data_IF_313441997641
#
_entry.id   IF_313441997641
#
_cell.length_a   1.000
_cell.length_b   1.000
_cell.length_c   1.000
_cell.angle_alpha   90.00
_cell.angle_beta   90.00
_cell.angle_gamma   90.00
#
_symmetry.space_group_name_H-M   'P 1'
#
loop_
_entity.id
_entity.type
_entity.pdbx_description
1 polymer ?
#
# COMPACT_ATOMS: atom_id res chain seq x y z
N UNK A 1 11.21 -35.04 30.05
CA UNK A 1 12.03 -34.79 29.08
C UNK A 1 10.85 -32.80 28.74
N UNK A 2 11.99 -32.21 28.70
CA UNK A 2 11.43 -30.31 29.03
C UNK A 2 11.78 -29.98 27.92
N UNK A 3 10.36 -29.61 27.30
CA UNK A 3 10.46 -28.78 26.05
C UNK A 3 10.70 -27.18 26.12
N UNK A 4 11.61 -27.07 25.70
CA UNK A 4 12.48 -25.36 25.77
C UNK A 4 12.03 -25.25 24.44
N UNK A 5 10.43 -24.18 24.31
CA UNK A 5 10.12 -23.39 23.87
C UNK A 5 10.58 -21.94 23.69
N UNK A 6 12.07 -22.44 22.70
CA UNK A 6 12.82 -21.05 22.33
C UNK A 6 12.09 -19.72 22.06
N UNK A 7 11.39 -18.64 22.86
CA UNK A 7 11.05 -17.28 22.53
C UNK A 7 11.77 -16.51 21.93
N UNK A 8 11.38 -17.08 20.50
CA UNK A 8 11.99 -16.24 19.52
C UNK A 8 12.05 -13.88 19.97
N UNK A 9 12.70 -13.46 20.52
CA UNK A 9 12.94 -12.20 20.45
C UNK A 9 13.05 -11.59 19.36
N UNK A 10 11.93 -11.23 19.15
CA UNK A 10 11.33 -9.93 17.81
C UNK A 10 12.03 -8.57 18.06
N UNK A 11 13.39 -8.96 17.28
CA UNK A 11 14.00 -7.40 16.92
C UNK A 11 13.56 -6.56 17.00
N UNK A 12 13.01 -5.23 17.47
CA UNK A 12 12.22 -4.25 16.48
C UNK A 12 13.43 -4.18 15.38
N UNK A 13 12.42 -4.24 14.05
CA UNK A 13 12.13 -4.43 12.81
C UNK A 13 12.75 -2.52 12.62
N UNK A 14 14.32 -2.33 12.57
CA UNK A 14 14.71 -0.87 12.66
C UNK A 14 13.29 -0.53 11.20
N UNK A 15 12.63 0.88 11.70
CA UNK A 15 12.15 1.70 10.35
C UNK A 15 12.90 1.65 9.22
N UNK A 16 12.71 0.93 8.15
CA UNK A 16 13.81 0.80 6.88
C UNK A 16 12.49 1.93 6.00
N UNK A 17 12.75 2.81 6.07
CA UNK A 17 12.35 3.52 5.10
C UNK A 17 11.63 2.75 3.72
N UNK A 18 10.87 2.48 2.91
CA UNK A 18 10.70 1.57 1.92
C UNK A 18 11.45 2.64 0.24
N UNK A 19 11.26 1.45 -0.41
CA UNK A 19 11.48 2.68 -2.20
C UNK A 19 10.66 2.80 -2.68
N UNK A 20 9.28 3.30 -2.13
CA UNK A 20 8.52 3.88 -2.58
C UNK A 20 9.08 5.14 -3.21
N UNK A 21 8.52 6.01 -4.78
CA UNK A 21 8.77 7.25 -5.40
C UNK A 21 8.31 8.43 -4.68
N UNK A 22 9.03 9.31 -4.25
CA UNK A 22 8.81 10.41 -3.61
C UNK A 22 7.74 11.43 -4.42
N UNK A 23 7.59 10.99 -5.67
CA UNK A 23 6.76 12.11 -6.22
C UNK A 23 5.35 11.02 -6.10
N UNK A 24 5.42 10.08 -5.78
CA UNK A 24 3.80 9.52 -4.97
C UNK A 24 2.60 10.29 -4.71
N UNK A 25 1.84 10.91 -4.96
CA UNK A 25 0.66 11.30 -4.71
C UNK A 25 -0.46 10.45 -3.73
N UNK A 26 -1.30 10.73 -2.81
CA UNK A 26 -2.12 10.54 -2.00
C UNK A 26 -3.37 11.48 -2.35
N UNK A 27 -4.51 10.90 -2.60
CA UNK A 27 -5.62 12.30 -2.17
C UNK A 27 -6.34 11.25 -1.65
N UNK A 28 -7.91 11.75 -0.88
CA UNK A 28 -9.10 11.12 -0.34
C UNK A 28 -10.31 11.72 -1.38
N UNK A 29 -11.52 10.78 -1.46
CA UNK A 29 -12.88 10.98 -1.93
C UNK A 29 -13.59 10.37 -1.29
N UNK A 30 -14.86 10.88 -0.60
CA UNK A 30 -15.66 10.19 -0.06
C UNK A 30 -17.30 10.16 -1.12
N UNK A 31 -17.51 8.56 -0.63
CA UNK A 31 -18.42 8.23 -1.72
C UNK A 31 -19.49 8.05 -1.24
N UNK A 32 -20.95 8.11 -1.35
CA UNK A 32 -21.99 8.37 -1.15
C UNK A 32 -22.75 6.39 -1.37
N UNK A 33 -21.82 5.89 -1.66
CA UNK A 33 -21.79 4.40 -1.87
C UNK A 33 -21.33 3.82 -0.90
N UNK A 34 -21.89 2.28 -0.89
CA UNK A 34 -21.33 1.78 0.54
C UNK A 34 -20.38 0.54 -0.61
N UNK A 35 -19.08 0.32 -0.02
CA UNK A 35 -18.43 -0.92 0.15
C UNK A 35 -19.51 -2.11 0.65
N UNK A 36 -18.76 -3.46 -0.29
CA UNK A 36 -19.22 -4.62 -0.33
C UNK A 36 -18.96 -5.05 0.90
N UNK A 37 -20.50 -5.59 2.08
CA UNK A 37 -20.38 -6.04 3.51
C UNK A 37 -20.35 -5.31 4.59
N UNK A 38 -20.51 -3.80 4.07
CA UNK A 38 -20.57 -2.35 4.86
C UNK A 38 -22.05 -1.58 3.97
N UNK A 39 -23.09 -2.04 4.20
CA UNK A 39 -24.16 -1.69 3.76
C UNK A 39 -24.84 -0.05 4.29
N UNK A 40 -24.48 0.21 5.77
CA UNK A 40 -24.81 1.20 6.50
C UNK A 40 -23.61 2.54 6.86
N UNK A 41 -22.79 2.48 5.58
CA UNK A 41 -22.28 3.61 5.35
C UNK A 41 -21.24 3.76 4.34
N UNK A 42 -21.39 4.89 4.64
CA UNK A 42 -20.50 5.79 3.18
C UNK A 42 -18.65 5.49 3.54
N UNK A 43 -18.14 5.70 2.10
CA UNK A 43 -16.77 4.79 1.78
C UNK A 43 -15.70 6.29 1.61
N UNK A 44 -14.81 5.76 2.27
CA UNK A 44 -13.63 6.72 1.71
C UNK A 44 -12.70 5.97 0.47
N UNK A 45 -12.56 6.68 -0.28
CA UNK A 45 -11.87 6.13 -1.69
C UNK A 45 -10.97 6.67 -1.11
N UNK A 46 -9.30 6.37 -1.44
CA UNK A 46 -7.83 6.51 -1.21
C UNK A 46 -7.39 6.32 -3.02
N UNK A 47 -7.06 7.47 -3.10
CA UNK A 47 -6.19 7.43 -4.80
C UNK A 47 -4.84 7.73 -4.34
N UNK A 48 -4.32 6.73 -5.28
CA UNK A 48 -2.43 6.86 -5.65
C UNK A 48 -2.13 7.08 -6.63
N UNK A 49 -1.49 7.89 -6.94
CA UNK A 49 -0.75 8.23 -8.11
C UNK A 49 0.84 8.29 -8.48
N UNK A 50 1.32 7.53 -9.03
CA UNK A 50 2.61 7.29 -9.29
C UNK A 50 3.41 8.24 -10.57
N UNK A 51 3.66 9.09 -11.21
CA UNK A 51 4.25 8.98 -12.66
C UNK A 51 5.00 8.14 -12.92
N UNK A 52 5.58 8.02 -14.77
CA UNK A 52 6.60 7.54 -15.07
C UNK A 52 7.70 8.35 -14.39
N UNK A 53 8.83 7.67 -14.00
CA UNK A 53 9.87 8.33 -13.86
C UNK A 53 11.48 7.41 -13.68
N UNK A 54 12.86 8.24 -13.29
CA UNK A 54 13.94 7.53 -13.34
C UNK A 54 14.11 6.86 -11.78
N UNK A 55 14.88 5.88 -11.71
CA UNK A 55 14.95 4.99 -10.37
C UNK A 55 16.13 6.09 -10.03
N UNK A 56 15.90 6.11 -8.70
CA UNK A 56 16.69 6.62 -7.22
C UNK A 56 18.19 5.59 -6.80
N UNK A 57 18.86 5.84 -6.16
CA UNK A 57 19.76 4.93 -5.75
C UNK A 57 19.07 4.26 -4.35
N UNK A 58 18.10 4.55 -4.07
CA UNK A 58 17.28 4.10 -3.19
C UNK A 58 16.46 3.01 -3.68
N UNK A 59 16.43 2.60 -5.23
CA UNK A 59 15.64 1.86 -5.90
C UNK A 59 16.47 0.67 -6.66
N UNK A 60 16.03 -0.37 -7.14
CA UNK A 60 17.16 -1.28 -7.39
C UNK A 60 17.71 -1.64 -8.37
N UNK A 61 17.60 -0.86 -9.23
CA UNK A 61 18.24 -0.24 -10.56
C UNK A 61 18.74 1.12 -11.08
N UNK A 62 19.44 2.42 -10.17
CA UNK A 62 19.52 3.36 -10.15
C UNK A 62 19.95 4.43 -11.49
N UNK A 63 19.00 5.11 -12.36
CA UNK A 63 19.24 5.65 -13.29
C UNK A 63 18.48 5.03 -14.78
N UNK A 64 17.59 3.81 -14.50
CA UNK A 64 16.91 3.32 -15.38
C UNK A 64 15.59 3.61 -15.22
N UNK A 65 15.02 4.01 -16.18
CA UNK A 65 13.15 4.23 -16.38
C UNK A 65 12.21 3.23 -15.81
N UNK A 66 11.57 3.34 -14.74
CA UNK A 66 10.28 3.02 -14.12
C UNK A 66 8.66 3.34 -14.86
N UNK A 67 8.15 2.53 -14.79
CA UNK A 67 6.50 2.85 -15.10
C UNK A 67 5.71 3.02 -13.64
N UNK A 68 4.97 4.04 -14.17
CA UNK A 68 4.08 4.61 -13.17
C UNK A 68 2.98 3.53 -12.62
N UNK A 69 2.05 3.93 -11.73
CA UNK A 69 1.06 3.23 -11.60
C UNK A 69 -0.45 4.58 -10.72
N UNK A 70 -1.37 3.96 -11.51
CA UNK A 70 -2.76 4.61 -10.73
C UNK A 70 -3.45 3.93 -10.10
N UNK A 71 -3.96 3.79 -9.10
CA UNK A 71 -4.97 2.27 -8.23
C UNK A 71 -5.71 3.17 -7.13
N UNK A 72 -6.57 2.74 -6.89
CA UNK A 72 -7.61 3.21 -5.65
C UNK A 72 -8.02 2.36 -4.34
N UNK A 73 -8.21 2.58 -2.95
CA UNK A 73 -7.97 1.65 -1.99
C UNK A 73 -9.61 2.19 -1.33
N UNK A 74 -10.40 1.60 -0.75
CA UNK A 74 -11.68 1.73 -0.08
C UNK A 74 -11.84 0.99 0.86
N UNK A 75 -12.05 2.06 2.09
CA UNK A 75 -11.99 1.86 3.28
C UNK A 75 -13.40 2.53 4.11
N UNK A 76 -14.33 1.70 4.85
CA UNK A 76 -15.98 1.84 5.34
C UNK A 76 -15.20 3.15 5.92
N UNK A 77 -16.71 3.94 6.12
CA UNK A 77 -16.28 5.61 7.01
C UNK A 77 -17.04 5.68 8.31
N UNK A 78 -16.76 4.22 8.74
CA UNK A 78 -16.95 3.73 10.50
C UNK A 78 -15.58 4.09 11.06
N UNK A 79 -15.82 3.60 12.14
CA UNK A 79 -14.88 4.19 13.66
C UNK A 79 -14.01 3.27 13.20
N UNK A 80 -14.22 2.07 12.31
CA UNK A 80 -13.15 1.00 12.32
C UNK A 80 -12.32 1.09 10.84
N UNK A 81 -13.13 1.59 9.71
CA UNK A 81 -11.97 1.75 8.54
C UNK A 81 -11.54 3.34 8.46
N UNK A 82 -11.74 3.98 9.34
CA UNK A 82 -11.01 5.78 10.02
C UNK A 82 -10.05 5.52 10.80
N UNK A 83 -9.67 4.22 11.33
CA UNK A 83 -8.17 3.86 11.66
C UNK A 83 -7.71 2.90 10.79
N UNK A 84 -8.26 2.47 9.95
CA UNK A 84 -7.24 1.71 8.94
C UNK A 84 -6.60 2.83 8.08
N UNK A 85 -7.86 3.69 7.40
CA UNK A 85 -7.10 4.97 7.24
C UNK A 85 -6.03 5.38 7.35
N UNK A 86 -5.73 5.77 8.83
CA UNK A 86 -4.77 6.25 9.51
C UNK A 86 -3.50 6.18 9.41
N UNK A 87 -4.09 4.35 9.39
CA UNK A 87 -2.64 3.52 9.63
C UNK A 87 -2.05 3.69 8.06
N UNK A 88 -3.08 4.05 6.84
CA UNK A 88 -2.51 3.21 5.53
C UNK A 88 -1.93 4.79 5.23
N UNK A 89 -2.40 6.27 5.36
CA UNK A 89 -2.07 7.30 5.25
C UNK A 89 -0.35 7.75 6.25
N UNK A 90 -0.22 6.68 7.25
CA UNK A 90 1.17 7.31 7.80
C UNK A 90 2.34 5.91 7.11
N UNK A 91 1.75 4.96 6.63
CA UNK A 91 2.36 4.01 5.78
C UNK A 91 2.81 4.66 4.47
N UNK A 92 1.65 4.93 4.04
CA UNK A 92 2.24 6.00 2.95
C UNK A 92 3.48 6.86 3.30
N UNK A 93 2.95 8.15 3.94
CA UNK A 93 4.17 8.89 4.63
C UNK A 93 5.40 8.23 4.76
N UNK A 94 5.37 7.09 5.54
CA UNK A 94 6.67 6.03 5.35
C UNK A 94 6.90 5.37 4.58
N UNK A 95 6.80 5.47 3.08
CA UNK A 95 7.31 4.58 1.93
C UNK A 95 6.69 3.05 2.13
N UNK A 96 5.60 2.94 3.07
CA UNK A 96 5.47 1.51 2.90
C UNK A 96 4.88 0.43 2.81
N UNK A 97 3.76 1.75 1.34
CA UNK A 97 2.82 0.77 0.53
C UNK A 97 3.09 0.46 -0.88
N UNK A 98 4.21 1.45 -1.27
CA UNK A 98 4.50 0.74 -2.69
C UNK A 98 5.94 0.74 -2.84
N UNK A 99 6.51 0.05 -3.66
CA UNK A 99 7.95 0.04 -4.14
C UNK A 99 7.97 0.04 -5.51
N UNK A 100 9.51 0.07 -6.12
CA UNK A 100 9.84 -0.16 -7.52
C UNK A 100 10.36 -1.43 -7.64
N UNK A 101 9.72 -2.33 -8.48
CA UNK A 101 10.51 -3.83 -8.58
C UNK A 101 10.44 -4.03 -10.15
N UNK A 102 11.31 -5.37 -10.55
CA UNK A 102 11.38 -5.94 -12.00
C UNK A 102 9.84 -7.14 -11.93
N UNK A 103 9.08 -6.70 -12.39
CA UNK A 103 7.75 -7.61 -13.13
C UNK A 103 8.69 -9.18 -13.56
N UNK A 104 7.90 -9.91 -13.72
CA UNK A 104 8.40 -11.40 -14.36
C UNK A 104 8.95 -11.03 -15.97
N UNK A 105 8.24 -9.91 -16.37
CA UNK A 105 8.10 -9.40 -18.23
C UNK A 105 9.89 -8.62 -17.90
N UNK A 106 10.27 -8.48 -16.90
CA UNK A 106 11.47 -7.65 -16.73
C UNK A 106 10.94 -6.53 -17.00
N UNK A 107 10.23 -5.65 -16.31
CA UNK A 107 9.70 -4.04 -17.12
C UNK A 107 9.58 -3.36 -15.33
N UNK A 108 10.46 -2.29 -14.90
CA UNK A 108 10.97 -2.13 -13.85
C UNK A 108 9.41 -1.00 -13.62
N UNK A 109 8.74 -1.20 -12.62
CA UNK A 109 7.31 -0.74 -11.37
C UNK A 109 7.05 -0.22 -10.94
N UNK A 110 5.91 0.48 -10.59
CA UNK A 110 6.02 1.06 -9.44
C UNK A 110 4.44 0.06 -8.83
N UNK A 111 4.69 -0.86 -7.81
CA UNK A 111 4.07 -1.95 -7.19
C UNK A 111 3.73 -1.74 -6.07
N UNK A 112 2.71 -2.82 -5.19
CA UNK A 112 2.28 -2.93 -4.25
C UNK A 112 3.56 -3.48 -3.25
N UNK A 113 3.77 -3.29 -2.03
CA UNK A 113 4.39 -3.80 -0.81
C UNK A 113 3.56 -5.08 -0.23
N UNK A 114 3.90 -5.76 1.17
CA UNK A 114 2.99 -6.79 1.40
C UNK A 114 1.61 -6.07 2.42
N UNK A 115 1.54 -4.44 2.36
CA UNK A 115 0.68 -4.41 2.96
C UNK A 115 -1.07 -4.28 2.20
N UNK A 116 -1.37 -5.56 2.33
CA UNK A 116 -2.99 -5.49 1.01
C UNK A 116 -3.65 -4.01 1.26
N UNK A 117 -4.25 -3.73 0.02
CA UNK A 117 -5.26 -2.86 -0.04
C UNK A 117 -6.13 -3.30 -0.65
N UNK A 118 -7.58 -3.18 -0.49
CA UNK A 118 -8.70 -3.20 -0.84
C UNK A 118 -9.33 -2.30 -2.05
N UNK A 119 -8.41 -2.69 -3.18
CA UNK A 119 -8.65 -2.24 -4.26
C UNK A 119 -10.39 -2.51 -5.55
N UNK A 120 -11.11 -3.23 -5.03
CA UNK A 120 -12.02 -3.49 -5.43
C UNK A 120 -12.98 -3.16 -4.40
N UNK A 121 -14.24 -2.53 -5.29
CA UNK A 121 -15.43 -2.51 -4.48
C UNK A 121 -16.31 -3.38 -4.47
N UNK A 122 -16.00 -4.52 -5.20
CA UNK A 122 -16.79 -5.79 -5.28
C UNK A 122 -15.72 -6.90 -4.65
N UNK A 123 -16.54 -7.92 -3.74
CA UNK A 123 -15.62 -9.09 -3.54
C UNK A 123 -15.55 -9.79 -4.44
N UNK A 124 -14.35 -10.47 -4.38
CA UNK A 124 -14.13 -11.75 -4.99
C UNK A 124 -15.51 -12.77 -5.45
N UNK A 125 -16.12 -12.99 -6.40
CA UNK A 125 -16.75 -14.06 -6.66
C UNK A 125 -15.49 -15.27 -7.39
N UNK A 126 -15.18 -16.06 -5.99
CA UNK A 126 -15.03 -16.95 -6.65
C UNK A 126 -15.11 -17.90 -7.86
#
# INVERSE_FOLDING_TARGET
>A
AECNHGRSQKKPSKIVNGNQPDDGRMSIARLTRNVEGYPDCETIQMNFEFDDGIQTENHPNPGQKYYGLKTEAFVPQNHEGRKVYQLLDKAFQHKLLFKVATTSSGEERVTFTDIPLKSKVEGGHD
#
